data_IF_299890850204
#
_entry.id   IF_299890850204
#
_cell.length_a   1.000
_cell.length_b   1.000
_cell.length_c   1.000
_cell.angle_alpha   90.00
_cell.angle_beta   90.00
_cell.angle_gamma   90.00
#
_symmetry.space_group_name_H-M   'P 1'
#
loop_
_entity.id
_entity.type
_entity.pdbx_description
1 polymer ?
#
# COMPACT_ATOMS: atom_id res chain seq x y z
N UNK A 1 8.81 -19.85 -7.01
CA UNK A 1 8.92 -18.81 -6.45
C UNK A 1 8.52 -19.19 -4.70
N UNK A 2 9.48 -18.38 -4.22
CA UNK A 2 9.32 -18.68 -2.34
C UNK A 2 8.49 -17.27 -2.07
N UNK A 3 7.76 -17.25 -1.53
CA UNK A 3 6.60 -16.12 -0.63
C UNK A 3 7.17 -15.98 0.08
N UNK A 4 7.52 -14.54 0.15
CA UNK A 4 8.22 -13.34 1.33
C UNK A 4 7.30 -13.39 2.09
N UNK A 5 7.15 -14.01 3.54
CA UNK A 5 6.09 -14.25 4.35
C UNK A 5 6.37 -13.82 5.35
N UNK A 6 5.86 -12.80 6.07
CA UNK A 6 5.83 -12.61 7.65
C UNK A 6 5.73 -13.59 8.48
N UNK A 7 6.44 -13.64 9.66
CA UNK A 7 6.22 -14.95 10.47
C UNK A 7 4.94 -14.54 11.14
N UNK A 8 4.24 -15.62 11.81
CA UNK A 8 2.95 -15.59 12.85
C UNK A 8 2.24 -14.78 12.06
N UNK A 9 1.40 -14.06 10.98
CA UNK A 9 -0.01 -13.69 10.41
C UNK A 9 -0.24 -14.76 9.47
N UNK A 10 -1.97 -14.04 9.46
CA UNK A 10 -2.74 -14.92 8.56
C UNK A 10 -2.56 -15.44 6.95
N UNK A 11 -2.95 -16.17 6.23
CA UNK A 11 -2.69 -16.34 5.20
C UNK A 11 -3.82 -16.18 4.44
N UNK A 12 -4.00 -14.97 3.86
CA UNK A 12 -4.79 -13.87 3.14
C UNK A 12 -4.71 -14.74 1.98
N UNK A 13 -6.13 -14.80 1.45
CA UNK A 13 -6.86 -15.13 0.18
C UNK A 13 -7.42 -13.94 -0.32
N UNK A 14 -7.38 -12.63 -1.23
CA UNK A 14 -7.82 -11.82 -1.56
C UNK A 14 -9.52 -12.14 -2.42
N UNK A 15 -10.20 -12.54 -1.58
CA UNK A 15 -12.04 -13.03 -2.31
C UNK A 15 -12.21 -11.40 -3.56
N UNK A 16 -13.12 -12.22 -4.16
CA UNK A 16 -13.21 -11.70 -5.22
C UNK A 16 -14.07 -10.33 -5.17
N UNK A 17 -13.88 -8.90 -5.07
CA UNK A 17 -15.12 -7.72 -4.82
C UNK A 17 -14.59 -6.65 -5.71
N UNK A 18 -15.35 -5.75 -5.89
CA UNK A 18 -15.18 -4.50 -6.60
C UNK A 18 -15.27 -4.08 -5.13
N UNK A 19 -14.18 -2.73 -5.30
CA UNK A 19 -13.98 -1.28 -4.36
C UNK A 19 -14.25 -0.12 -4.94
N UNK A 20 -14.95 0.59 -4.65
CA UNK A 20 -14.92 2.08 -5.33
C UNK A 20 -14.27 2.80 -4.88
N UNK A 21 -13.37 3.66 -5.69
CA UNK A 21 -12.36 4.12 -5.27
C UNK A 21 -13.18 5.21 -5.14
N UNK A 22 -12.77 6.63 -4.55
CA UNK A 22 -12.85 8.16 -3.65
C UNK A 22 -13.48 9.16 -5.05
N UNK A 23 -12.70 8.51 -6.05
CA UNK A 23 -12.77 9.24 -7.55
C UNK A 23 -14.21 8.79 -8.20
N UNK A 24 -14.47 7.60 -7.49
CA UNK A 24 -15.84 6.68 -8.29
C UNK A 24 -15.32 5.69 -9.49
N UNK A 25 -13.88 5.21 -9.86
CA UNK A 25 -13.49 4.19 -10.58
C UNK A 25 -13.65 3.22 -9.44
N UNK A 26 -14.25 2.00 -10.22
CA UNK A 26 -13.99 0.65 -9.82
C UNK A 26 -12.87 -0.21 -10.01
N UNK A 27 -12.75 -0.65 -9.22
CA UNK A 27 -11.36 -1.72 -9.10
C UNK A 27 -11.79 -2.57 -8.65
N UNK A 28 -12.00 -4.35 -9.52
CA UNK A 28 -11.69 -5.22 -8.84
C UNK A 28 -10.45 -5.83 -8.41
N UNK A 29 -10.93 -6.68 -6.87
CA UNK A 29 -9.77 -7.48 -6.50
C UNK A 29 -10.33 -8.58 -6.44
N UNK A 30 -9.15 -9.53 -6.41
CA UNK A 30 -8.50 -9.16 -7.26
C UNK A 30 -8.45 -9.03 -9.07
N UNK A 31 -7.27 -8.10 -9.64
CA UNK A 31 -7.56 -7.78 -11.11
C UNK A 31 -7.18 -8.71 -12.07
N UNK A 32 -7.85 -9.19 -12.38
CA UNK A 32 -8.04 -10.08 -13.49
C UNK A 32 -7.02 -10.67 -14.20
N UNK A 33 -6.55 -9.10 -14.69
CA UNK A 33 -5.55 -9.20 -15.92
C UNK A 33 -3.90 -8.51 -15.31
N UNK A 34 -3.93 -8.05 -13.90
CA UNK A 34 -2.62 -7.38 -13.78
C UNK A 34 -2.38 -7.93 -11.73
N UNK A 35 -1.30 -7.74 -11.73
CA UNK A 35 -0.82 -7.71 -10.16
C UNK A 35 -1.24 -6.72 -9.76
N UNK A 36 -1.96 -6.28 -7.98
CA UNK A 36 -2.86 -5.43 -7.64
C UNK A 36 -1.66 -5.53 -6.66
N UNK A 37 -0.78 -3.72 -6.46
CA UNK A 37 -0.42 -3.79 -5.37
C UNK A 37 -0.99 -3.16 -4.43
N UNK A 38 -1.64 -3.57 -3.53
CA UNK A 38 -2.65 -3.06 -2.42
C UNK A 38 -2.26 -2.60 -1.18
N UNK A 39 -1.99 -1.16 -0.78
CA UNK A 39 -1.07 -0.76 0.02
C UNK A 39 -2.19 0.05 0.93
N UNK A 40 -2.34 -0.28 2.15
CA UNK A 40 -2.59 0.48 3.56
C UNK A 40 -2.17 1.43 4.61
N UNK A 41 -2.75 2.48 4.49
CA UNK A 41 -2.31 3.59 4.79
C UNK A 41 -3.23 4.26 6.13
N UNK A 42 -2.19 5.29 6.66
CA UNK A 42 -3.25 5.46 7.82
C UNK A 42 -4.34 6.43 7.51
N UNK A 43 -4.33 7.63 7.56
CA UNK A 43 -5.52 8.54 7.44
C UNK A 43 -4.91 9.84 6.71
N UNK A 44 -6.50 10.37 6.04
CA UNK A 44 -6.45 11.56 5.01
C UNK A 44 -4.98 12.83 5.55
N UNK A 45 -4.27 13.10 4.90
CA UNK A 45 -3.71 14.30 5.09
C UNK A 45 -2.27 14.04 5.93
N UNK A 46 -1.83 12.76 6.22
CA UNK A 46 -0.87 11.85 6.81
C UNK A 46 0.59 12.57 6.13
N UNK A 47 1.20 13.04 6.78
CA UNK A 47 2.39 13.65 6.04
C UNK A 47 3.45 12.54 5.90
N UNK A 48 3.56 11.72 6.35
CA UNK A 48 4.81 9.91 6.52
C UNK A 48 3.73 9.63 5.35
N UNK A 49 2.53 9.20 5.21
CA UNK A 49 1.97 8.39 3.96
C UNK A 49 2.25 9.53 2.82
N UNK A 50 2.18 10.54 3.02
CA UNK A 50 2.64 11.51 1.04
C UNK A 50 3.96 11.39 1.35
N UNK A 51 4.78 11.77 2.04
CA UNK A 51 6.03 11.22 1.63
C UNK A 51 6.18 10.06 0.94
N UNK A 52 5.74 9.02 1.20
CA UNK A 52 6.23 7.61 0.56
C UNK A 52 5.29 7.59 -0.72
N UNK A 53 3.81 7.88 -0.51
CA UNK A 53 3.04 7.88 -1.59
C UNK A 53 3.33 8.92 -3.02
N UNK A 54 4.49 9.96 -2.99
CA UNK A 54 5.13 10.97 -3.87
C UNK A 54 5.89 10.06 -4.94
N UNK A 55 6.95 9.06 -3.94
CA UNK A 55 8.10 8.23 -4.57
C UNK A 55 7.36 6.79 -5.53
N UNK A 56 5.83 6.93 -5.01
CA UNK A 56 4.97 6.53 -6.14
C UNK A 56 4.27 6.74 -7.35
N UNK A 57 4.07 7.55 -6.97
CA UNK A 57 3.55 8.74 -7.68
C UNK A 57 4.55 9.45 -8.92
N UNK A 58 6.04 9.34 -8.25
CA UNK A 58 7.10 9.99 -9.53
C UNK A 58 7.44 8.40 -10.49
N UNK A 59 6.79 7.32 -9.60
CA UNK A 59 7.60 6.07 -10.75
C UNK A 59 6.35 4.94 -11.14
N UNK A 60 4.80 6.11 -11.03
CA UNK A 60 3.95 5.02 -11.50
C UNK A 60 3.69 4.39 -12.56
N UNK A 61 4.47 5.34 -13.63
CA UNK A 61 4.49 4.98 -15.15
C UNK A 61 5.45 3.60 -15.00
N UNK A 62 6.70 3.22 -14.49
CA UNK A 62 7.56 2.15 -14.31
C UNK A 62 6.23 1.19 -13.63
N UNK A 63 5.81 1.06 -12.39
CA UNK A 63 4.99 0.15 -11.50
C UNK A 63 3.65 -0.08 -12.96
N UNK A 64 2.93 0.24 -13.68
CA UNK A 64 2.13 0.05 -14.60
C UNK A 64 2.65 -0.70 -15.85
N UNK A 65 3.96 -0.48 -15.98
CA UNK A 65 4.83 -1.23 -17.28
C UNK A 65 5.24 -2.66 -17.03
N UNK A 66 5.27 -2.46 -15.31
CA UNK A 66 5.82 -4.13 -14.44
C UNK A 66 4.30 -4.97 -14.23
N UNK A 67 3.11 -4.50 -15.02
CA UNK A 67 2.08 -5.13 -14.74
C UNK A 67 1.37 -5.04 -13.52
N UNK A 68 1.64 -3.98 -12.57
CA UNK A 68 1.05 -3.96 -11.03
C UNK A 68 0.39 -2.80 -11.05
N UNK A 69 -0.90 -3.02 -10.70
CA UNK A 69 -2.01 -1.91 -10.34
C UNK A 69 -1.80 -1.13 -8.99
N UNK A 70 -1.97 -0.25 -8.81
CA UNK A 70 -1.59 0.56 -7.38
C UNK A 70 -3.32 1.17 -7.05
N UNK A 71 -3.75 0.40 -5.67
CA UNK A 71 -4.29 0.62 -4.70
C UNK A 71 -4.14 0.90 -3.40
N UNK A 72 -4.62 1.82 -2.85
CA UNK A 72 -4.46 2.70 -1.71
C UNK A 72 -5.42 2.81 -0.88
N UNK A 73 -5.42 2.23 0.26
CA UNK A 73 -6.44 1.93 1.23
C UNK A 73 -6.10 2.79 2.27
N UNK A 74 -6.86 4.07 2.97
CA UNK A 74 -7.06 4.65 4.12
C UNK A 74 -8.39 4.51 4.88
N UNK A 75 -7.73 4.50 6.01
CA UNK A 75 -9.30 4.51 7.21
C UNK A 75 -9.75 5.97 7.72
N UNK A 76 -9.74 6.94 6.98
CA UNK A 76 -10.01 8.03 6.54
C UNK A 76 -11.89 7.62 5.93
N UNK A 77 -12.88 8.64 6.02
CA UNK A 77 -13.99 8.77 5.30
C UNK A 77 -13.49 9.29 4.08
N UNK A 78 -14.41 9.00 2.76
CA UNK A 78 -14.38 9.48 0.92
C UNK A 78 -13.66 10.98 1.48
N UNK A 79 -15.08 11.73 2.00
CA UNK A 79 -14.78 13.06 2.12
C UNK A 79 -13.41 13.59 2.60
N UNK A 80 -13.38 13.60 3.54
CA UNK A 80 -11.59 13.32 4.09
C UNK A 80 -10.53 13.14 3.07
N UNK A 81 -10.77 12.21 2.48
CA UNK A 81 -9.72 11.31 1.62
C UNK A 81 -9.93 12.59 -0.07
N UNK A 82 -11.26 12.85 -0.44
CA UNK A 82 -11.27 13.38 -1.44
C UNK A 82 -10.24 14.70 -1.63
N UNK A 83 -9.88 15.29 -0.88
CA UNK A 83 -9.13 16.54 -1.33
C UNK A 83 -7.18 16.11 -1.03
N UNK A 84 -7.10 15.19 -0.92
CA UNK A 84 -6.13 14.78 -0.78
C UNK A 84 -5.62 13.00 -1.67
N UNK A 85 -6.58 13.07 -2.62
CA UNK A 85 -6.67 11.94 -3.55
C UNK A 85 -6.76 12.30 -4.87
N UNK A 86 -7.55 13.90 -5.29
CA UNK A 86 -7.29 13.94 -6.39
C UNK A 86 -6.53 14.15 -7.85
N UNK A 87 -5.32 14.38 -7.14
CA UNK A 87 -3.82 14.83 -8.07
C UNK A 87 -3.06 12.93 -7.83
N UNK A 88 -3.61 11.88 -7.41
CA UNK A 88 -3.06 10.35 -7.12
C UNK A 88 -3.57 9.89 -8.50
N UNK A 89 -2.89 9.20 -9.36
CA UNK A 89 -2.86 8.79 -10.48
C UNK A 89 -3.12 7.16 -10.50
N UNK A 90 -3.79 6.67 -9.62
CA UNK A 90 -4.00 5.93 -8.70
C UNK A 90 -5.09 5.60 -8.04
N UNK A 91 -5.80 4.39 -7.91
CA UNK A 91 -7.14 4.36 -7.15
C UNK A 91 -6.73 4.69 -5.74
N UNK A 92 -7.75 5.50 -4.74
CA UNK A 92 -7.78 5.84 -3.40
C UNK A 92 -8.77 5.14 -3.02
N UNK A 93 -9.40 4.07 -1.94
CA UNK A 93 -10.04 3.61 -1.15
C UNK A 93 -10.62 3.71 -0.03
N UNK A 94 -11.54 4.95 0.70
CA UNK A 94 -11.91 4.85 1.93
C UNK A 94 -12.70 3.53 2.38
N UNK A 95 -11.83 2.89 3.74
CA UNK A 95 -12.17 2.45 4.59
C UNK A 95 -12.46 2.66 5.70
N UNK A 96 -13.24 3.09 6.29
CA UNK A 96 -13.15 3.94 7.85
C UNK A 96 -13.63 2.92 8.87
N UNK A 97 -14.43 1.69 8.40
CA UNK A 97 -15.08 1.33 9.21
C UNK A 97 -13.85 -0.46 9.51
N UNK A 98 -13.14 0.09 8.69
CA UNK A 98 -11.37 -0.93 8.89
C UNK A 98 -11.95 -2.62 8.53
N UNK A 99 -12.44 -2.71 7.50
CA UNK A 99 -13.32 -4.37 7.47
C UNK A 99 -12.02 -4.94 6.73
N UNK A 100 -11.13 -3.60 5.40
CA UNK A 100 -10.29 -4.19 5.01
C UNK A 100 -9.10 -4.82 5.64
N UNK A 101 -8.70 -3.69 6.61
CA UNK A 101 -7.37 -3.84 7.61
C UNK A 101 -7.52 -4.61 8.30
N UNK A 102 -8.96 -5.14 8.99
CA UNK A 102 -9.28 -6.38 9.44
C UNK A 102 -8.63 -7.57 9.02
N UNK A 103 -9.41 -7.49 8.01
CA UNK A 103 -9.66 -8.68 6.61
C UNK A 103 -7.77 -9.10 6.45
N UNK A 104 -7.29 -8.02 6.27
CA UNK A 104 -5.96 -8.32 5.98
C UNK A 104 -4.80 -8.35 6.91
N UNK A 105 -5.22 -8.60 8.00
CA UNK A 105 -4.83 -8.74 9.44
C UNK A 105 -4.02 -7.43 9.71
N UNK A 106 -3.84 -5.82 8.93
CA UNK A 106 -3.44 -4.54 9.46
C UNK A 106 -3.46 -3.82 10.90
N UNK A 107 -2.19 -3.86 11.72
CA UNK A 107 -3.06 -3.78 13.37
C UNK A 107 -2.72 -1.83 13.24
N UNK A 108 -3.54 -1.75 14.49
CA UNK A 108 -3.11 -0.79 14.83
C UNK A 108 -2.37 -1.02 16.17
N UNK A 109 -1.10 -0.24 17.02
CA UNK A 109 -0.29 0.02 17.81
C UNK A 109 0.40 1.57 18.16
N UNK A 110 0.74 1.55 19.34
CA UNK A 110 1.48 3.19 19.77
C UNK A 110 2.80 3.39 18.81
N UNK A 111 3.22 1.89 19.38
CA UNK A 111 4.66 1.69 18.33
C UNK A 111 4.87 2.35 16.91
N UNK A 112 3.69 2.50 16.27
CA UNK A 112 3.38 2.92 14.76
C UNK A 112 4.18 4.40 15.20
N UNK A 113 4.29 5.09 15.99
CA UNK A 113 4.71 6.93 16.46
C UNK A 113 6.08 6.26 17.29
N UNK A 114 6.02 5.51 18.12
CA UNK A 114 6.86 5.50 19.15
C UNK A 114 8.38 4.65 18.66
N UNK A 115 8.48 4.33 17.88
CA UNK A 115 9.99 3.48 17.30
C UNK A 115 10.90 4.66 16.52
N UNK A 116 12.17 4.94 17.04
CA UNK A 116 12.94 5.55 16.74
C UNK A 116 13.36 6.29 16.07
N UNK A 117 13.05 5.07 14.86
CA UNK A 117 13.37 5.35 13.29
C UNK A 117 12.39 6.06 12.32
N UNK A 118 11.40 6.25 12.96
CA UNK A 118 10.26 7.15 12.62
C UNK A 118 10.86 8.64 11.95
N UNK A 119 11.07 8.80 13.52
CA UNK A 119 11.17 10.50 14.17
C UNK A 119 11.57 11.00 12.77
N UNK A 120 12.90 10.74 12.08
CA UNK A 120 13.63 11.38 11.19
C UNK A 120 12.63 11.25 9.42
N UNK A 121 12.38 10.75 9.16
CA UNK A 121 11.24 10.46 8.44
C UNK A 121 10.03 11.55 8.50
N UNK A 122 9.64 11.44 9.96
CA UNK A 122 8.67 12.23 10.57
C UNK A 122 8.98 13.97 10.55
N UNK A 123 10.53 14.10 11.57
CA UNK A 123 10.85 15.60 10.48
C UNK A 123 10.84 16.25 9.39
N UNK A 124 11.29 15.14 8.13
CA UNK A 124 11.34 15.57 7.04
C UNK A 124 9.96 15.36 6.34
N UNK A 125 9.30 14.69 6.70
CA UNK A 125 8.01 15.01 6.17
C UNK A 125 7.10 16.15 6.51
N UNK A 126 6.86 17.02 7.70
CA UNK A 126 6.56 17.93 8.72
C UNK A 126 7.20 18.84 7.90
N UNK A 127 8.02 19.01 7.54
CA UNK A 127 9.45 19.98 7.13
C UNK A 127 8.41 20.07 5.60
N UNK A 128 8.22 19.40 4.62
CA UNK A 128 8.35 19.32 3.54
C UNK A 128 6.38 19.58 3.11
N UNK A 129 5.97 19.03 4.36
CA UNK A 129 4.53 19.49 4.50
C UNK A 129 3.92 20.74 4.90
N UNK A 130 4.82 21.03 5.63
CA UNK A 130 4.48 22.75 5.91
C UNK A 130 4.49 23.66 4.96
N UNK A 131 6.11 23.26 4.00
CA UNK A 131 6.69 23.53 2.71
C UNK A 131 5.57 24.10 1.68
N UNK A 132 5.34 22.77 1.57
CA UNK A 132 3.88 22.59 0.91
C UNK A 132 2.78 23.37 1.03
N UNK A 133 2.01 23.29 1.70
CA UNK A 133 0.70 24.10 2.31
C UNK A 133 1.33 25.58 2.34
N UNK A 134 2.29 26.06 2.57
CA UNK A 134 2.74 27.59 2.50
C UNK A 134 2.92 27.84 0.89
N UNK A 135 2.98 26.95 0.02
CA UNK A 135 3.50 26.74 -1.19
C UNK A 135 1.56 26.63 -1.77
N UNK A 136 0.76 26.68 -1.20
CA UNK A 136 -0.30 26.32 -1.77
C UNK A 136 -0.84 24.96 -2.31
N UNK A 137 0.46 23.78 -2.30
CA UNK A 137 0.43 22.73 -2.90
C UNK A 137 -0.19 21.50 -2.36
N UNK A 138 -0.45 21.67 -0.55
CA UNK A 138 -1.03 20.81 0.30
C UNK A 138 -2.05 21.56 1.18
N UNK A 139 -2.58 20.49 1.35
CA UNK A 139 -3.82 21.10 2.78
C UNK A 139 -3.39 20.81 4.33
N UNK A 140 -3.64 21.64 5.08
CA UNK A 140 -3.23 21.00 6.14
C UNK A 140 -3.93 19.81 6.94
N UNK A 141 -3.14 18.48 7.23
CA UNK A 141 -3.91 17.58 7.70
C UNK A 141 -5.06 17.49 9.08
N UNK A 142 -5.94 16.95 8.61
CA UNK A 142 -7.04 17.06 10.16
C UNK A 142 -6.03 16.44 11.18
N UNK A 143 -6.25 17.52 12.67
CA UNK A 143 -6.06 17.64 13.70
C UNK A 143 -6.44 16.46 14.41
N UNK A 144 -7.65 15.94 14.31
CA UNK A 144 -8.12 14.41 14.63
C UNK A 144 -8.88 13.70 13.96
N UNK A 145 -8.32 13.15 13.05
CA UNK A 145 -8.06 12.25 11.73
C UNK A 145 -9.62 10.59 12.45
N UNK A 146 -9.89 10.73 11.33
CA UNK A 146 -11.29 9.11 11.64
C UNK A 146 -10.11 8.61 12.15
N UNK A 147 -10.60 7.17 13.04
CA UNK A 147 -9.79 6.07 13.30
C UNK A 147 -8.68 6.88 14.39
N UNK A 148 -7.54 7.55 14.41
CA UNK A 148 -6.89 8.04 15.06
C UNK A 148 -5.54 8.10 14.34
N UNK A 149 -4.52 8.11 14.95
CA UNK A 149 -2.98 8.49 14.60
C UNK A 149 -2.14 7.02 14.25
N UNK A 150 -2.83 5.69 14.80
CA UNK A 150 -1.89 4.88 15.70
C UNK A 150 -1.75 3.37 14.57
N UNK A 151 -2.20 3.88 13.02
CA UNK A 151 -2.46 2.54 12.07
C UNK A 151 -1.10 2.73 11.56
N UNK A 152 -0.82 1.02 11.31
CA UNK A 152 0.63 0.85 10.89
C UNK A 152 0.55 0.65 9.45
N UNK A 153 1.30 0.70 8.90
CA UNK A 153 1.16 0.48 7.10
C UNK A 153 1.13 -1.17 7.22
N UNK A 154 0.45 -1.51 5.93
CA UNK A 154 0.76 -2.52 4.98
C UNK A 154 0.83 -2.91 3.76
N UNK A 155 1.63 -3.62 2.85
CA UNK A 155 1.77 -3.75 1.68
C UNK A 155 1.47 -5.31 1.51
N UNK A 156 1.21 -5.67 0.20
CA UNK A 156 0.96 -6.58 -0.42
C UNK A 156 0.50 -6.67 -1.89
N UNK A 157 1.45 -7.76 -2.24
CA UNK A 157 0.96 -8.36 -3.84
C UNK A 157 0.41 -9.34 -4.36
N UNK A 158 -0.65 -8.83 -4.48
CA UNK A 158 -1.89 -9.98 -5.23
C UNK A 158 -1.48 -10.09 -6.72
N UNK A 159 -1.56 -11.60 -6.81
CA UNK A 159 -1.90 -12.01 -8.23
C UNK A 159 -3.29 -12.07 -8.53
N UNK A 160 -3.55 -12.35 -10.02
CA UNK A 160 -4.97 -12.05 -10.66
C UNK A 160 -5.71 -13.83 -9.96
N UNK A 161 -5.31 -14.68 -9.35
CA UNK A 161 -6.05 -15.48 -9.12
C UNK A 161 -6.53 -15.59 -7.35
N UNK A 162 -6.12 -14.30 -6.90
CA UNK A 162 -6.31 -13.77 -5.29
C UNK A 162 -5.49 -14.39 -4.80
N UNK A 163 -4.18 -14.84 -4.89
CA UNK A 163 -2.89 -15.40 -3.84
C UNK A 163 -2.37 -14.30 -3.76
N UNK A 164 -2.20 -14.14 -2.11
CA UNK A 164 -1.17 -12.86 -1.80
C UNK A 164 0.20 -13.33 -2.01
N UNK A 165 1.02 -13.10 -3.24
CA UNK A 165 2.12 -13.26 -3.13
C UNK A 165 3.39 -12.93 -2.51
N UNK A 166 3.37 -11.45 -1.99
CA UNK A 166 4.26 -11.20 -0.94
C UNK A 166 3.64 -10.46 0.10
N UNK A 167 3.90 -9.89 1.09
CA UNK A 167 3.39 -9.11 2.17
C UNK A 167 4.19 -8.63 3.23
N UNK A 168 3.70 -7.41 3.53
CA UNK A 168 5.10 -6.75 4.30
C UNK A 168 3.80 -6.05 5.92
N UNK A 169 3.65 -5.93 6.75
CA UNK A 169 3.43 -5.56 7.86
C UNK A 169 4.20 -4.97 8.25
N UNK A 170 4.14 -3.55 8.48
CA UNK A 170 5.02 -2.43 9.08
C UNK A 170 5.16 -2.37 10.39
N UNK A 171 6.47 -2.53 11.11
CA UNK A 171 6.45 -1.98 12.27
C UNK A 171 6.32 -0.91 13.00
N UNK A 172 6.73 -0.24 11.87
CA UNK A 172 6.54 1.69 12.30
C UNK A 172 5.46 2.70 11.15
N UNK A 173 5.62 3.81 11.36
CA UNK A 173 4.72 4.55 10.44
C UNK A 173 5.26 4.79 9.03
N UNK A 174 6.71 4.45 9.00
CA UNK A 174 7.36 4.79 7.32
C UNK A 174 7.88 2.92 7.30
N UNK A 175 7.33 2.53 7.40
CA UNK A 175 7.50 0.86 6.93
C UNK A 175 7.01 -0.03 6.08
N UNK A 176 7.02 1.17 4.66
CA UNK A 176 6.28 0.15 3.42
C UNK A 176 7.67 -0.16 2.89
N UNK A 177 7.45 -0.70 1.47
CA UNK A 177 7.79 -0.91 0.41
C UNK A 177 8.39 0.12 -0.30
N UNK A 178 9.84 0.00 -0.17
CA UNK A 178 9.89 0.93 -1.18
C UNK A 178 10.07 0.74 -2.79
N UNK A 179 9.86 1.24 -4.02
CA UNK A 179 9.22 1.65 -4.95
C UNK A 179 10.45 0.07 -6.08
N UNK A 180 11.90 0.21 -5.52
CA UNK A 180 12.50 -0.90 -5.99
C UNK A 180 12.34 -1.98 -5.41
N UNK A 181 11.84 -2.20 -4.37
CA UNK A 181 11.20 -3.75 -3.98
C UNK A 181 10.30 -3.95 -4.10
N UNK A 182 9.28 -3.66 -4.35
CA UNK A 182 7.93 -3.73 -5.11
C UNK A 182 8.16 -4.15 -6.89
N UNK A 183 8.85 -3.59 -7.48
CA UNK A 183 9.30 -3.92 -8.80
C UNK A 183 10.28 -5.09 -8.35
N UNK A 184 10.94 -5.39 -7.82
CA UNK A 184 12.03 -6.54 -7.25
C UNK A 184 10.88 -7.60 -7.92
N UNK A 185 9.52 -7.77 -6.40
CA UNK A 185 8.66 -8.62 -6.27
C UNK A 185 7.86 -8.88 -7.52
N UNK A 186 7.86 -7.80 -8.57
CA UNK A 186 6.86 -7.83 -9.48
C UNK A 186 7.13 -8.75 -10.67
N UNK A 187 8.94 -8.38 -10.95
CA UNK A 187 9.48 -8.85 -11.64
C UNK A 187 9.39 -10.44 -11.29
N UNK A 188 9.64 -10.87 -9.92
CA UNK A 188 9.52 -12.58 -9.52
C UNK A 188 8.07 -13.18 -9.66
N UNK A 189 7.37 -12.12 -9.89
CA UNK A 189 5.98 -12.54 -10.25
C UNK A 189 5.57 -13.00 -11.35
N UNK A 190 6.12 -12.19 -12.19
CA UNK A 190 5.76 -12.76 -13.69
C UNK A 190 7.03 -13.52 -13.99
N UNK A 191 8.19 -13.43 -13.70
CA UNK A 191 8.56 -15.13 -14.18
C UNK A 191 8.52 -16.33 -14.76
N UNK A 192 8.79 -16.67 -16.09
CA UNK A 192 7.84 -17.98 -16.18
C UNK A 192 8.29 -18.68 -15.16
N UNK A 193 7.35 -19.90 -14.68
CA UNK A 193 7.98 -20.89 -13.91
C UNK A 193 9.01 -21.49 -14.41
N UNK A 194 10.29 -21.68 -13.62
CA UNK A 194 11.03 -22.14 -14.26
C UNK A 194 10.77 -23.86 -14.45
N UNK A 195 10.25 -24.34 -15.68
CA UNK A 195 10.62 -25.56 -15.90
C UNK A 195 10.83 -26.61 -15.29
N UNK A 196 9.99 -27.02 -14.72
CA UNK A 196 10.90 -28.24 -13.51
C UNK A 196 11.48 -29.39 -14.99
N UNK A 197 12.65 -29.32 -14.68
CA UNK A 197 13.63 -30.69 -15.42
C UNK A 197 13.01 -31.63 -14.98
N UNK A 198 12.54 -32.47 -15.71
CA UNK A 198 12.41 -33.92 -15.67
C UNK A 198 13.56 -34.41 -14.66
N UNK A 199 13.48 -35.79 -13.93
CA UNK A 199 14.43 -36.06 -13.42
C UNK A 199 15.19 -36.60 -13.94
N UNK A 200 16.05 -36.67 -14.68
CA UNK A 200 17.05 -37.24 -15.46
C UNK A 200 16.88 -38.65 -15.35
N UNK A 201 16.45 -39.44 -16.52
CA UNK A 201 16.74 -41.34 -16.61
C UNK A 201 18.48 -41.19 -16.60
N UNK A 202 18.77 -41.91 -15.48
CA UNK A 202 20.00 -42.38 -15.62
C UNK A 202 20.05 -43.74 -15.85
N UNK A 203 20.54 -43.79 -17.17
CA UNK A 203 21.11 -45.25 -17.54
C UNK A 203 22.48 -45.71 -16.90
#
# INVERSE_FOLDING_TARGET
>A
MRMVRSPGKPQVVAERRELTAVSGERVTLPDPDRLIHLQFRRFAGCPVCNLHLRTVVLRHREIEAAGVREVVVFHSPAEELAPHAADLPFAVVADPDRRLYTEFGVERAPRALLDPRVWLPIVRAVVSGAWNVVRGRERLPSTSPHGGRLGLPGDFLIAPDGRVLASKYGEHAYDQWPVDELLRLAAGANAPAAAERPPGSGR
#
